data_IF_462134348309
#
_entry.id   IF_462134348309
#
_cell.length_a   1.000
_cell.length_b   1.000
_cell.length_c   1.000
_cell.angle_alpha   90.00
_cell.angle_beta   90.00
_cell.angle_gamma   90.00
#
_symmetry.space_group_name_H-M   'P 1'
#
loop_
_entity.id
_entity.type
_entity.pdbx_description
1 polymer ?
#
# COMPACT_ATOMS: atom_id res chain seq x y z
N UNK A 1 -5.30 52.03 -13.57
CA UNK A 1 -5.36 50.95 -12.88
C UNK A 1 -4.14 50.77 -11.87
N UNK A 2 -3.69 50.99 -10.69
CA UNK A 2 -3.28 51.19 -9.78
C UNK A 2 -2.88 49.56 -9.37
N UNK A 3 -1.36 49.28 -10.05
CA UNK A 3 -0.68 47.96 -10.23
C UNK A 3 -1.06 47.58 -8.78
N UNK A 4 -1.16 46.04 -8.54
CA UNK A 4 -0.82 45.36 -7.23
C UNK A 4 0.74 45.98 -6.57
N UNK A 5 0.66 46.48 -5.20
CA UNK A 5 2.23 46.78 -4.51
C UNK A 5 2.95 45.66 -4.39
N UNK A 6 4.07 45.72 -4.68
CA UNK A 6 5.52 44.80 -5.05
C UNK A 6 5.19 43.84 -4.06
N UNK A 7 4.82 43.84 -2.47
CA UNK A 7 4.46 43.41 -1.25
C UNK A 7 3.48 42.35 -1.45
N UNK A 8 2.36 42.61 -1.84
CA UNK A 8 1.15 41.90 -1.96
C UNK A 8 1.79 40.54 -3.39
N UNK A 9 2.38 41.32 -4.49
CA UNK A 9 2.67 39.97 -5.45
C UNK A 9 3.46 39.17 -4.64
N UNK A 10 4.67 39.45 -3.66
CA UNK A 10 6.25 38.56 -3.35
C UNK A 10 5.10 37.64 -2.30
N UNK A 11 3.68 37.95 -1.44
CA UNK A 11 3.48 37.43 -0.32
C UNK A 11 2.14 36.19 -0.85
N UNK A 12 1.38 36.78 -2.49
CA UNK A 12 0.89 35.69 -3.43
C UNK A 12 1.30 34.72 -3.52
N UNK A 13 2.64 34.98 -3.95
CA UNK A 13 3.71 33.95 -4.78
C UNK A 13 4.09 32.95 -3.92
N UNK A 14 4.56 33.65 -2.62
CA UNK A 14 4.77 32.44 -1.53
C UNK A 14 3.88 31.81 -0.46
N UNK A 15 2.97 32.49 -0.93
CA UNK A 15 1.39 31.64 -0.31
C UNK A 15 1.00 30.29 -1.29
N UNK A 16 1.38 30.20 -2.14
CA UNK A 16 1.08 29.54 -3.52
C UNK A 16 1.74 28.51 -3.33
N UNK A 17 3.10 28.76 -3.29
CA UNK A 17 4.37 28.14 -2.93
C UNK A 17 4.22 26.83 -1.77
N UNK A 18 3.26 27.28 -0.36
CA UNK A 18 3.06 26.36 0.53
C UNK A 18 2.48 25.18 0.14
N UNK A 19 1.21 25.16 -0.69
CA UNK A 19 0.23 24.39 -1.16
C UNK A 19 1.19 23.42 -2.31
N UNK A 20 1.92 23.20 -2.55
CA UNK A 20 2.85 22.32 -3.43
C UNK A 20 3.43 21.55 -2.34
N UNK A 21 3.29 21.21 -0.93
CA UNK A 21 4.02 20.33 -0.44
C UNK A 21 2.97 18.79 -0.78
N UNK A 22 2.93 18.57 -1.82
CA UNK A 22 2.28 16.89 -2.06
C UNK A 22 2.56 16.14 -0.95
N UNK A 23 1.84 15.16 -0.45
CA UNK A 23 2.33 14.30 0.31
C UNK A 23 3.07 13.26 -0.42
N UNK A 24 3.85 12.77 -0.50
CA UNK A 24 4.92 12.16 -1.25
C UNK A 24 4.78 10.46 -0.33
N UNK A 25 4.23 9.34 -0.75
CA UNK A 25 3.98 8.72 -0.30
C UNK A 25 5.22 8.03 -0.21
N UNK A 26 5.87 8.04 0.88
CA UNK A 26 7.27 7.29 0.69
C UNK A 26 7.28 6.18 0.53
N UNK A 27 7.35 5.21 -0.43
CA UNK A 27 7.45 4.21 -0.73
C UNK A 27 8.90 3.58 -0.10
N UNK A 28 8.87 2.55 1.06
CA UNK A 28 10.31 2.18 0.89
C UNK A 28 11.13 1.24 0.57
N UNK A 29 12.47 1.90 0.02
CA UNK A 29 13.23 1.13 -0.73
C UNK A 29 13.65 0.01 0.15
N UNK A 30 13.43 -1.30 -0.19
CA UNK A 30 13.67 -2.70 0.39
C UNK A 30 15.25 -3.09 -0.44
N UNK A 31 15.11 -2.35 -1.81
CA UNK A 31 16.47 -2.89 -2.46
C UNK A 31 17.88 -2.58 -2.00
N UNK A 32 17.44 -1.00 -1.48
CA UNK A 32 18.82 -0.59 -0.36
C UNK A 32 19.01 -1.16 0.78
N UNK A 33 18.01 -1.86 1.63
CA UNK A 33 18.08 -2.46 3.10
C UNK A 33 19.03 -3.67 2.61
N UNK A 34 18.74 -4.28 1.64
CA UNK A 34 19.57 -5.59 1.45
C UNK A 34 20.77 -5.85 2.08
N UNK A 35 21.32 -6.82 2.89
CA UNK A 35 22.86 -6.71 4.03
C UNK A 35 22.70 -5.57 4.91
N UNK A 36 22.05 -5.03 5.32
CA UNK A 36 22.05 -4.03 6.15
C UNK A 36 20.99 -3.95 6.72
N UNK A 37 19.77 -4.26 6.93
CA UNK A 37 18.47 -4.35 7.32
C UNK A 37 18.42 -5.75 7.92
N UNK A 38 18.35 -5.78 9.33
CA UNK A 38 17.91 -7.05 10.39
C UNK A 38 16.38 -7.23 10.62
N UNK A 39 16.02 -8.61 10.84
CA UNK A 39 14.69 -9.06 11.13
C UNK A 39 14.23 -8.57 12.37
N UNK A 40 15.14 -8.44 13.59
CA UNK A 40 14.83 -7.11 14.59
C UNK A 40 14.32 -5.95 14.91
N UNK A 41 15.06 -5.00 13.16
CA UNK A 41 14.78 -4.46 12.93
C UNK A 41 13.45 -4.24 12.29
N UNK A 42 12.60 -5.22 11.34
CA UNK A 42 12.46 -5.75 10.85
C UNK A 42 10.50 -5.77 11.90
N UNK A 43 10.81 -6.58 12.98
CA UNK A 43 10.03 -6.68 13.95
C UNK A 43 9.40 -5.54 14.65
N UNK A 44 10.13 -4.68 15.41
CA UNK A 44 10.65 -2.76 15.47
C UNK A 44 9.34 -1.99 14.47
N UNK A 45 9.61 -2.10 13.34
CA UNK A 45 9.74 -1.23 12.28
C UNK A 45 8.11 -1.37 11.71
N UNK A 46 7.95 -3.24 11.63
CA UNK A 46 6.78 -3.55 10.66
C UNK A 46 6.34 -4.41 11.98
N UNK A 47 6.19 -4.54 13.13
CA UNK A 47 5.26 -5.32 14.11
C UNK A 47 5.91 -6.48 13.63
N UNK A 48 5.36 -7.64 14.62
CA UNK A 48 5.17 -9.11 13.92
C UNK A 48 4.61 -9.52 12.96
N UNK A 49 5.38 -10.82 12.26
CA UNK A 49 4.97 -11.23 10.76
C UNK A 49 3.91 -11.97 11.08
N UNK A 50 2.84 -11.62 10.41
CA UNK A 50 1.44 -12.87 10.49
C UNK A 50 2.28 -14.27 10.06
N UNK A 51 2.85 -14.30 9.23
CA UNK A 51 3.63 -15.85 9.03
C UNK A 51 5.10 -15.64 9.19
N UNK A 52 5.85 -17.14 9.31
CA UNK A 52 6.94 -16.78 9.72
C UNK A 52 7.78 -18.63 9.72
N UNK A 53 9.30 -18.52 9.25
CA UNK A 53 9.68 -19.76 8.53
C UNK A 53 10.76 -19.70 8.84
N UNK A 54 11.39 -20.74 9.57
CA UNK A 54 12.93 -21.38 9.74
C UNK A 54 13.07 -22.48 8.58
N UNK A 55 14.20 -21.84 7.65
CA UNK A 55 14.77 -22.91 6.80
C UNK A 55 15.82 -23.98 7.41
N UNK A 56 16.24 -25.04 6.19
CA UNK A 56 17.09 -25.61 7.06
C UNK A 56 18.37 -24.97 6.98
N UNK A 57 18.95 -24.11 5.53
CA UNK A 57 19.52 -23.18 5.81
C UNK A 57 20.09 -22.34 7.15
N UNK A 58 19.36 -22.29 8.04
CA UNK A 58 18.93 -21.40 9.07
C UNK A 58 18.35 -19.70 8.71
N UNK A 59 18.37 -19.27 7.60
CA UNK A 59 17.39 -18.62 7.03
C UNK A 59 16.30 -18.83 7.57
N UNK A 60 15.32 -17.26 7.59
CA UNK A 60 14.27 -16.79 8.07
C UNK A 60 13.35 -16.03 6.76
N UNK A 61 11.99 -17.02 6.63
CA UNK A 61 10.89 -16.08 5.95
C UNK A 61 9.88 -15.75 6.32
N UNK A 62 9.58 -14.32 6.29
CA UNK A 62 8.98 -13.59 7.18
C UNK A 62 7.94 -12.71 6.38
N UNK A 63 6.25 -12.87 6.56
CA UNK A 63 5.01 -12.53 5.36
C UNK A 63 4.49 -11.36 6.49
N UNK A 64 4.24 -10.15 6.17
CA UNK A 64 3.69 -8.75 6.98
C UNK A 64 2.55 -8.81 5.81
N UNK A 65 1.59 -8.92 6.27
CA UNK A 65 0.08 -8.13 5.69
C UNK A 65 0.24 -6.96 5.32
N UNK A 66 0.61 -6.34 4.33
CA UNK A 66 0.31 -4.74 4.12
C UNK A 66 -0.82 -4.52 3.60
N UNK A 67 -2.00 -4.76 3.30
CA UNK A 67 -3.24 -4.19 3.07
C UNK A 67 -4.00 -5.45 2.65
N UNK A 68 -5.02 -5.56 3.50
CA UNK A 68 -6.18 -6.61 3.61
C UNK A 68 -7.05 -7.00 2.09
N UNK A 69 -7.15 -7.47 1.69
CA UNK A 69 -7.98 -7.57 0.51
C UNK A 69 -9.46 -7.61 1.10
N UNK A 70 -10.49 -7.34 0.13
CA UNK A 70 -11.77 -7.27 0.70
C UNK A 70 -12.32 -7.87 -0.47
N UNK A 71 -14.09 -8.70 0.05
CA UNK A 71 -15.07 -9.22 -0.94
C UNK A 71 -16.40 -8.20 -0.50
N UNK A 72 -16.87 -7.95 -1.73
CA UNK A 72 -18.12 -7.71 -1.26
C UNK A 72 -19.05 -7.83 -2.73
N UNK A 73 -20.02 -8.12 -2.07
CA UNK A 73 -20.99 -8.25 -3.17
C UNK A 73 -22.29 -6.71 -3.55
N UNK A 74 -22.73 -6.35 -4.58
CA UNK A 74 -23.45 -5.59 -4.24
C UNK A 74 -24.70 -5.83 -5.41
N UNK A 75 -25.75 -5.79 -4.88
CA UNK A 75 -27.33 -6.20 -5.98
C UNK A 75 -27.20 -5.09 -7.38
N UNK A 76 -27.10 -5.47 -7.99
CA UNK A 76 -26.85 -4.78 -9.23
C UNK A 76 -28.58 -4.86 -9.99
N UNK A 77 -29.16 -3.59 -10.25
CA UNK A 77 -30.07 -3.62 -10.41
C UNK A 77 -30.46 -3.23 -12.01
N UNK A 78 -30.88 -4.38 -12.98
CA UNK A 78 -31.01 -3.50 -14.25
C UNK A 78 -32.30 -2.96 -14.68
N UNK A 79 -32.57 -2.00 -14.59
CA UNK A 79 -33.63 -1.64 -15.27
C UNK A 79 -33.85 -1.54 -16.98
N UNK A 80 -35.05 -2.85 -17.24
CA UNK A 80 -35.03 -3.05 -18.51
C UNK A 80 -36.40 -2.19 -18.83
N UNK A 81 -36.74 -1.30 -19.80
CA UNK A 81 -38.07 -0.79 -19.93
C UNK A 81 -39.11 -1.09 -20.47
N UNK A 82 -38.56 -2.06 -21.56
CA UNK A 82 -39.33 -2.78 -21.95
C UNK A 82 -39.75 -4.40 -21.52
N UNK A 83 -39.49 -4.61 -19.65
CA UNK A 83 -39.49 -6.00 -19.26
C UNK A 83 -40.64 -5.66 -18.11
N UNK A 84 -41.91 -6.35 -18.53
CA UNK A 84 -42.56 -6.20 -16.99
C UNK A 84 -42.26 -7.18 -16.19
N UNK A 85 -41.37 -6.32 -15.05
CA UNK A 85 -41.52 -6.84 -13.77
C UNK A 85 -39.75 -6.64 -13.61
N UNK A 86 -39.55 -6.15 -12.55
CA UNK A 86 -38.59 -6.23 -11.94
C UNK A 86 -37.32 -7.44 -12.36
N UNK A 87 -36.46 -7.18 -12.90
CA UNK A 87 -35.59 -8.52 -13.35
C UNK A 87 -34.67 -8.80 -11.70
N UNK A 88 -34.49 -10.15 -11.88
CA UNK A 88 -33.86 -10.67 -10.49
C UNK A 88 -32.57 -9.99 -10.50
N UNK A 89 -32.15 -9.81 -8.95
CA UNK A 89 -31.24 -8.74 -8.93
C UNK A 89 -29.60 -9.55 -9.32
N UNK A 90 -28.93 -9.31 -10.48
CA UNK A 90 -27.89 -9.68 -9.79
C UNK A 90 -26.76 -9.64 -9.38
N UNK A 91 -26.04 -10.28 -8.50
CA UNK A 91 -25.15 -9.60 -7.51
C UNK A 91 -23.74 -9.78 -8.43
N UNK A 92 -22.86 -8.94 -8.30
CA UNK A 92 -21.77 -8.31 -8.60
C UNK A 92 -20.73 -8.50 -7.20
N UNK A 93 -19.83 -9.25 -7.59
CA UNK A 93 -18.90 -10.01 -6.49
C UNK A 93 -17.66 -9.32 -6.99
N UNK A 94 -16.85 -8.50 -6.16
CA UNK A 94 -15.88 -7.39 -6.52
C UNK A 94 -14.81 -7.98 -5.25
N UNK A 95 -13.69 -9.26 -5.46
CA UNK A 95 -13.04 -9.85 -4.91
C UNK A 95 -11.23 -8.58 -5.03
N UNK A 96 -10.55 -7.93 -3.72
CA UNK A 96 -9.66 -8.13 -4.14
C UNK A 96 -8.36 -8.49 -3.02
N UNK A 97 -7.33 -9.25 -3.47
CA UNK A 97 -6.74 -10.59 -2.93
C UNK A 97 -5.99 -9.45 -1.84
N UNK A 98 -5.56 -10.28 -0.90
CA UNK A 98 -4.70 -9.68 0.07
C UNK A 98 -3.21 -9.27 -0.35
N UNK A 99 -2.74 -8.36 0.15
CA UNK A 99 -1.18 -7.82 -0.73
C UNK A 99 -0.38 -8.34 0.49
N UNK A 100 0.58 -8.77 0.44
CA UNK A 100 1.80 -9.05 1.47
C UNK A 100 3.19 -8.95 0.87
N UNK A 101 4.05 -7.88 2.10
CA UNK A 101 5.24 -8.43 1.73
C UNK A 101 6.09 -9.21 2.36
N UNK A 102 7.10 -10.30 1.54
CA UNK A 102 7.94 -11.13 2.03
C UNK A 102 9.38 -10.96 1.97
N UNK A 103 10.09 -10.90 3.36
CA UNK A 103 11.46 -10.51 3.94
C UNK A 103 11.68 -11.73 3.98
N UNK A 104 13.24 -12.12 3.22
CA UNK A 104 14.10 -13.53 3.46
C UNK A 104 15.54 -12.72 4.06
N UNK A 105 15.50 -13.03 5.32
CA UNK A 105 16.84 -13.16 5.86
C UNK A 105 17.72 -14.58 6.23
N UNK A 106 19.02 -13.68 5.99
CA UNK A 106 20.08 -15.25 6.38
C UNK A 106 20.69 -15.61 7.25
N UNK A 107 21.01 -16.62 7.68
CA UNK A 107 21.30 -16.93 9.09
C UNK A 107 21.73 -16.20 9.91
N UNK A 108 22.81 -15.11 9.55
CA UNK A 108 22.73 -14.33 10.40
C UNK A 108 22.06 -13.00 10.67
N UNK A 109 20.42 -13.05 10.57
CA UNK A 109 19.53 -12.04 10.90
C UNK A 109 19.88 -10.94 9.40
N UNK A 110 20.39 -11.05 8.43
CA UNK A 110 20.07 -10.06 7.64
C UNK A 110 19.17 -10.15 6.52
N UNK A 111 18.70 -9.22 6.15
CA UNK A 111 17.78 -9.05 4.49
C UNK A 111 18.87 -9.56 3.34
N UNK A 112 18.25 -10.64 2.82
CA UNK A 112 18.78 -10.87 1.62
C UNK A 112 17.93 -11.18 0.20
N UNK A 113 16.46 -11.32 0.45
CA UNK A 113 15.81 -11.12 -0.28
C UNK A 113 14.31 -10.28 0.18
N UNK A 114 13.97 -10.15 -0.73
CA UNK A 114 12.87 -9.26 -0.35
C UNK A 114 11.52 -9.67 -1.54
N UNK A 115 10.26 -9.66 -1.54
CA UNK A 115 9.10 -9.69 -2.65
C UNK A 115 8.01 -9.53 -2.13
N UNK A 116 6.71 -9.02 -3.14
CA UNK A 116 5.41 -8.27 -2.31
C UNK A 116 4.56 -9.45 -3.62
N UNK A 117 3.68 -9.94 -2.84
CA UNK A 117 2.28 -10.98 -3.70
C UNK A 117 1.36 -10.57 -3.22
N UNK A 118 0.75 -11.04 -3.76
CA UNK A 118 -1.15 -11.11 -3.59
C UNK A 118 -1.43 -13.00 -3.31
N UNK A 119 -2.46 -12.75 -2.54
CA UNK A 119 -2.74 -14.25 -2.04
C UNK A 119 -4.23 -14.11 -2.16
#
# INVERSE_FOLDING_TARGET
MKGLSTGVKCFVLFSLGLFLSGCATHQVDWGSRIGNYTYDQAIVDLGPPDKSAQLTDGSVVADWLERRGYAYGYPAYSYFPWAYGPSPPAYVNSYSPDYFLRLTFDADGKLKAWKNFYK
#
